data_IF_586581920489
#
_entry.id   IF_586581920489
#
_cell.length_a   1.000
_cell.length_b   1.000
_cell.length_c   1.000
_cell.angle_alpha   90.00
_cell.angle_beta   90.00
_cell.angle_gamma   90.00
#
_symmetry.space_group_name_H-M   'P 1'
#
loop_
_entity.id
_entity.type
_entity.pdbx_description
1 polymer ?
#
# COMPACT_ATOMS: atom_id res chain seq x y z
N UNK A 1 -0.47 3.40 6.24
CA UNK A 1 -0.74 1.78 5.95
C UNK A 1 -2.20 2.25 4.81
N UNK A 2 -1.62 1.42 3.52
CA UNK A 2 -3.07 0.66 2.98
C UNK A 2 -3.28 -0.18 2.75
N UNK A 3 -4.46 -0.74 2.86
CA UNK A 3 -4.95 -2.03 2.86
C UNK A 3 -6.45 -2.10 2.40
N UNK A 4 -6.42 -3.81 1.39
CA UNK A 4 -7.76 -3.51 0.40
C UNK A 4 -7.90 -5.49 0.04
N UNK A 5 -8.84 -5.63 -0.64
CA UNK A 5 -8.87 -6.84 -1.09
C UNK A 5 -8.85 -6.66 -2.58
N UNK A 6 -8.36 -7.18 -3.65
CA UNK A 6 -8.36 -6.69 -5.10
C UNK A 6 -8.46 -8.12 -6.03
N UNK A 7 -9.79 -8.26 -6.71
CA UNK A 7 -9.55 -9.25 -7.66
C UNK A 7 -8.85 -9.21 -8.74
N UNK A 8 -8.15 -10.31 -8.62
CA UNK A 8 -6.83 -10.05 -10.35
C UNK A 8 -7.72 -10.30 -11.53
N UNK A 9 -9.05 -10.74 -11.29
CA UNK A 9 -9.52 -10.59 -12.50
C UNK A 9 -10.13 -9.35 -12.91
N UNK A 10 -10.23 -8.83 -12.60
CA UNK A 10 -10.74 -7.05 -12.67
C UNK A 10 -9.74 -6.41 -12.58
N UNK A 11 -8.26 -6.27 -12.05
CA UNK A 11 -7.16 -5.68 -11.95
C UNK A 11 -6.09 -6.23 -11.56
N UNK A 12 -4.67 -5.91 -12.65
CA UNK A 12 -3.81 -6.84 -12.37
C UNK A 12 -2.72 -6.41 -11.52
N UNK A 13 -2.46 -7.44 -11.39
CA UNK A 13 -1.29 -7.49 -9.85
C UNK A 13 -0.39 -5.79 -9.42
N UNK A 14 -0.39 -5.77 -10.74
CA UNK A 14 0.85 -4.87 -10.82
C UNK A 14 0.39 -3.27 -10.79
N UNK A 15 -0.69 -2.98 -11.15
CA UNK A 15 -1.47 -2.12 -11.30
C UNK A 15 -1.80 -2.08 -9.59
N UNK A 16 -2.52 -3.39 -9.04
CA UNK A 16 -2.95 -3.01 -7.48
C UNK A 16 -1.94 -2.50 -6.41
N UNK A 17 -0.60 -3.54 -6.51
CA UNK A 17 0.00 -3.30 -5.87
C UNK A 17 0.86 -2.08 -6.21
N UNK A 18 0.77 -1.39 -7.11
CA UNK A 18 1.32 -0.23 -7.75
C UNK A 18 0.53 1.46 -7.28
N UNK A 19 -0.76 1.04 -6.88
CA UNK A 19 -2.50 1.65 -6.51
C UNK A 19 -2.02 1.72 -5.30
N UNK A 20 -1.39 0.47 -4.58
CA UNK A 20 -1.77 0.53 -2.74
C UNK A 20 -0.11 1.25 -2.58
N UNK A 21 1.10 1.25 -3.15
CA UNK A 21 1.82 1.98 -2.93
C UNK A 21 2.19 3.10 -2.68
N UNK A 22 1.55 3.56 -3.64
CA UNK A 22 1.52 5.07 -3.77
C UNK A 22 0.30 5.60 -2.68
N UNK A 23 -0.81 5.29 -2.71
CA UNK A 23 -1.81 4.99 -1.33
C UNK A 23 -1.06 5.15 -0.13
N UNK A 24 0.04 3.99 0.13
CA UNK A 24 0.50 4.38 1.54
C UNK A 24 1.42 5.46 1.85
N UNK A 25 2.22 5.62 0.75
CA UNK A 25 3.69 6.79 0.41
C UNK A 25 2.23 8.30 1.00
N UNK A 26 1.15 8.52 -0.03
CA UNK A 26 0.24 9.44 0.53
C UNK A 26 -0.14 9.80 1.35
N UNK A 27 -0.47 8.15 2.02
CA UNK A 27 -1.00 8.36 3.98
C UNK A 27 0.23 8.64 4.85
N UNK A 28 1.54 8.17 4.33
CA UNK A 28 3.20 8.40 4.90
C UNK A 28 2.84 10.22 5.28
N UNK A 29 2.85 10.71 4.09
CA UNK A 29 3.21 12.34 3.81
C UNK A 29 2.15 13.37 4.64
N UNK A 30 0.63 12.30 4.42
CA UNK A 30 -0.18 13.06 5.22
C UNK A 30 -0.39 13.13 6.85
N UNK A 31 -0.12 12.00 7.23
CA UNK A 31 1.01 12.04 8.79
C UNK A 31 2.06 12.52 9.01
N UNK A 32 2.37 13.54 8.27
CA UNK A 32 3.55 14.21 8.62
C UNK A 32 5.09 14.14 7.75
N UNK A 33 4.83 12.56 7.61
CA UNK A 33 6.44 11.95 6.77
C UNK A 33 6.66 13.23 5.45
N UNK A 34 8.32 13.31 5.64
CA UNK A 34 9.06 13.74 4.97
C UNK A 34 8.90 13.18 3.24
N UNK A 35 8.33 13.67 2.29
CA UNK A 35 7.78 13.22 0.85
C UNK A 35 9.41 12.05 0.40
N UNK A 36 10.48 13.60 0.91
CA UNK A 36 11.72 12.95 -0.19
C UNK A 36 12.01 11.92 0.84
N UNK A 37 11.72 11.08 1.77
CA UNK A 37 12.34 10.00 3.06
C UNK A 37 11.23 8.74 3.32
N UNK A 38 10.18 9.05 2.61
CA UNK A 38 9.21 8.34 2.17
C UNK A 38 9.35 6.59 1.68
N UNK A 39 9.77 5.55 2.47
CA UNK A 39 10.12 4.59 1.46
C UNK A 39 8.78 3.30 1.91
N UNK A 40 8.88 2.19 1.45
CA UNK A 40 7.88 1.28 1.86
C UNK A 40 8.55 0.14 2.48
N UNK A 41 8.53 0.11 3.96
CA UNK A 41 8.53 -0.52 4.83
C UNK A 41 8.65 -2.42 4.71
N UNK A 42 7.34 -2.36 4.41
CA UNK A 42 6.00 -4.06 4.53
C UNK A 42 5.14 -3.73 3.27
N UNK A 43 5.41 -4.83 2.83
CA UNK A 43 4.28 -5.38 1.20
C UNK A 43 3.97 -6.81 1.69
N UNK A 44 2.63 -6.79 1.96
CA UNK A 44 1.87 -8.30 1.65
C UNK A 44 0.86 -8.22 0.76
N UNK A 45 1.03 -9.53 -0.27
CA UNK A 45 -0.09 -10.35 -1.06
C UNK A 45 -0.42 -11.29 -0.93
N UNK A 46 -1.64 -11.55 -0.09
CA UNK A 46 -2.15 -13.04 0.93
C UNK A 46 -3.46 -13.27 -0.08
N UNK A 47 -2.88 -14.28 -0.96
CA UNK A 47 -4.15 -14.66 -1.49
C UNK A 47 -5.49 -15.24 -0.69
N UNK A 48 -6.51 -14.94 -1.17
CA UNK A 48 -7.46 -15.51 0.06
C UNK A 48 -8.23 -17.05 -0.69
N UNK A 49 -7.91 -18.00 0.11
CA UNK A 49 -8.46 -19.23 -0.14
C UNK A 49 -9.99 -19.41 -0.80
N UNK A 50 -10.92 -18.76 0.10
CA UNK A 50 -12.18 -18.90 0.59
C UNK A 50 -13.18 -17.66 -0.14
N UNK A 51 -12.58 -17.11 -1.39
CA UNK A 51 -13.37 -16.16 -1.70
C UNK A 51 -13.44 -16.48 -3.37
N UNK A 52 -14.71 -16.09 -4.09
CA UNK A 52 -14.94 -16.68 -5.04
C UNK A 52 -13.69 -15.55 -5.99
N UNK A 53 -12.88 -16.17 -7.63
CA UNK A 53 -12.52 -15.24 -8.03
C UNK A 53 -10.46 -15.92 -7.95
N UNK A 54 -9.58 -14.67 -8.25
CA UNK A 54 -8.21 -14.63 -7.90
C UNK A 54 -8.18 -13.44 -6.56
N UNK A 55 -9.14 -13.47 -5.95
CA UNK A 55 -8.73 -11.88 -5.00
C UNK A 55 -7.31 -11.97 -3.80
N UNK A 56 -7.05 -11.14 -3.57
CA UNK A 56 -5.44 -11.39 -2.18
C UNK A 56 -5.65 -10.22 -1.91
N UNK A 57 -5.86 -10.62 -0.69
CA UNK A 57 -5.38 -9.22 0.19
C UNK A 57 -4.41 -8.24 -0.11
N UNK A 58 -3.88 -6.92 -0.15
CA UNK A 58 -3.14 -6.33 -0.43
C UNK A 58 -2.56 -5.67 0.90
N UNK A 59 -1.26 -5.41 1.53
CA UNK A 59 -0.81 -4.37 2.51
C UNK A 59 0.58 -4.18 2.40
N UNK A 60 -0.06 -2.64 2.29
CA UNK A 60 1.52 -1.80 2.16
C UNK A 60 1.66 -0.94 3.12
N UNK A 61 2.97 -0.90 3.75
CA UNK A 61 3.12 -0.04 5.07
C UNK A 61 4.27 0.87 4.23
N UNK A 62 3.73 2.43 4.35
CA UNK A 62 5.14 3.73 3.85
C UNK A 62 5.70 4.19 5.11
N UNK A 63 6.90 4.27 5.42
CA UNK A 63 7.38 5.56 6.39
C UNK A 63 8.07 6.49 5.94
N UNK A 64 8.57 7.41 6.58
CA UNK A 64 9.38 8.41 6.26
C UNK A 64 10.12 9.50 8.08
N UNK A 65 11.08 10.05 7.63
CA UNK A 65 11.12 11.10 8.64
C UNK A 65 10.38 11.91 9.27
N UNK A 66 9.92 12.30 9.97
CA UNK A 66 8.95 12.88 10.43
C UNK A 66 9.66 15.03 10.22
N UNK A 67 8.51 15.66 9.02
CA UNK A 67 8.94 17.16 9.12
C UNK A 67 8.60 18.02 10.40
N UNK A 68 10.00 17.72 11.24
CA UNK A 68 9.75 19.28 12.41
C UNK A 68 9.74 20.36 11.28
N UNK A 69 8.57 21.11 11.83
CA UNK A 69 8.37 22.43 11.90
C UNK A 69 8.98 23.06 13.07
N UNK A 70 10.05 23.77 12.61
CA UNK A 70 10.33 24.75 13.74
C UNK A 70 9.71 25.83 14.12
#
# INVERSE_FOLDING_TARGET
VSEKLVDYEETSREEALEHARQEAIAAAVRAGADESTVEIIDSEDVPLAYYPGKTSRIRVKAAGDLLMKH
#
